data_IF_250012714700
#
_entry.id   IF_250012714700
#
_cell.length_a   1.000
_cell.length_b   1.000
_cell.length_c   1.000
_cell.angle_alpha   90.00
_cell.angle_beta   90.00
_cell.angle_gamma   90.00
#
_symmetry.space_group_name_H-M   'P 1'
#
loop_
_entity.id
_entity.type
_entity.pdbx_description
1 polymer ?
#
# COMPACT_ATOMS: atom_id res chain seq x y z
N UNK A 1 -1.45 5.04 23.26
CA UNK A 1 -1.64 4.47 21.92
C UNK A 1 -2.32 5.41 21.12
N UNK A 2 -2.67 5.53 19.87
CA UNK A 2 -3.08 6.05 19.02
C UNK A 2 -4.83 6.20 19.46
N UNK A 3 -5.19 7.02 19.36
CA UNK A 3 -7.18 7.36 19.74
C UNK A 3 -7.90 6.42 18.16
N UNK A 4 -6.82 6.81 17.24
CA UNK A 4 -8.34 6.29 15.86
C UNK A 4 -6.83 5.99 15.39
N UNK A 5 -6.98 4.58 14.38
CA UNK A 5 -5.80 3.82 13.41
C UNK A 5 -6.60 4.89 12.08
N UNK A 6 -6.31 5.54 11.40
CA UNK A 6 -6.88 6.15 10.17
C UNK A 6 -6.13 6.37 9.09
N UNK A 7 -4.29 6.03 9.57
CA UNK A 7 -3.50 5.89 8.99
C UNK A 7 -2.41 5.00 8.48
N UNK A 8 -1.64 4.58 7.79
CA UNK A 8 -0.86 3.63 7.29
C UNK A 8 0.38 3.94 9.00
N UNK A 9 0.78 4.83 9.07
CA UNK A 9 1.56 5.16 10.12
C UNK A 9 1.19 5.27 11.71
N UNK A 10 -0.58 5.06 11.84
CA UNK A 10 -0.94 5.06 13.24
C UNK A 10 -0.61 3.13 13.31
N UNK A 11 -1.20 2.68 12.51
CA UNK A 11 -1.11 1.19 12.43
C UNK A 11 0.42 0.32 12.65
N UNK A 12 1.08 1.19 11.74
CA UNK A 12 2.62 1.13 12.01
C UNK A 12 3.19 1.25 13.67
N UNK A 13 2.59 2.54 14.04
CA UNK A 13 3.07 2.96 15.57
C UNK A 13 2.90 2.07 16.74
N UNK A 14 1.21 1.57 16.14
CA UNK A 14 -0.07 1.20 17.21
C UNK A 14 1.13 -0.72 17.28
N UNK A 15 1.30 -0.99 16.29
CA UNK A 15 2.04 -2.94 15.98
C UNK A 15 3.61 -2.68 16.83
N UNK A 16 4.27 -1.39 16.71
CA UNK A 16 5.32 -1.39 17.40
C UNK A 16 5.15 -1.09 18.99
N UNK A 17 4.14 -0.34 18.69
CA UNK A 17 3.76 -0.63 20.55
C UNK A 17 3.24 -1.90 21.23
N UNK A 18 2.89 -2.35 20.55
CA UNK A 18 2.24 -3.67 20.96
C UNK A 18 3.27 -4.83 21.16
N UNK A 19 4.26 -4.56 20.13
CA UNK A 19 5.91 -5.38 20.28
C UNK A 19 6.56 -4.81 21.27
N UNK A 20 6.35 -4.10 21.89
CA UNK A 20 7.55 -3.09 22.28
C UNK A 20 9.08 -2.79 21.98
N UNK A 21 8.87 -2.74 20.69
CA UNK A 21 9.87 -1.99 19.65
C UNK A 21 9.77 -0.16 19.58
N UNK A 22 11.44 -0.09 19.29
CA UNK A 22 11.80 1.54 18.95
C UNK A 22 11.68 1.40 17.72
N UNK A 23 11.49 3.00 17.13
CA UNK A 23 11.34 3.07 15.56
C UNK A 23 12.79 2.96 14.80
N UNK A 24 13.50 2.78 15.89
CA UNK A 24 14.74 2.23 14.83
C UNK A 24 14.87 0.35 14.46
N UNK A 25 14.34 -0.18 15.34
CA UNK A 25 14.28 -1.44 15.56
C UNK A 25 12.99 -1.33 14.10
N UNK A 26 12.28 -1.31 14.13
CA UNK A 26 10.72 -0.91 13.04
C UNK A 26 11.83 -0.70 11.76
N UNK A 27 12.47 0.88 11.57
CA UNK A 27 12.95 1.01 10.84
C UNK A 27 14.35 -0.13 9.79
N UNK A 28 14.64 -1.00 11.00
CA UNK A 28 15.60 -2.04 10.45
C UNK A 28 14.78 -3.74 9.58
N UNK A 29 13.62 -3.12 10.92
CA UNK A 29 12.62 -4.63 9.95
C UNK A 29 11.88 -4.61 8.68
N UNK A 30 11.32 -2.83 8.71
CA UNK A 30 10.89 -2.51 7.12
C UNK A 30 12.36 -2.49 6.19
N UNK A 31 13.22 -2.23 6.27
CA UNK A 31 14.51 -2.06 5.23
C UNK A 31 14.79 -0.19 5.72
N UNK A 32 14.20 0.66 6.13
CA UNK A 32 14.47 2.43 6.29
C UNK A 32 15.15 2.97 7.65
N UNK A 33 15.02 3.78 6.97
CA UNK A 33 15.97 4.63 8.48
C UNK A 33 14.70 4.90 9.57
N UNK A 34 15.16 5.45 11.34
CA UNK A 34 14.50 5.41 11.90
C UNK A 34 13.60 6.49 11.66
N UNK A 35 14.16 7.78 11.23
CA UNK A 35 13.55 9.10 10.99
C UNK A 35 12.26 8.64 9.72
N UNK A 36 12.68 7.79 8.97
CA UNK A 36 11.10 7.64 7.97
C UNK A 36 10.35 6.85 8.81
N UNK A 37 10.39 6.06 9.91
CA UNK A 37 9.20 5.64 10.61
C UNK A 37 8.74 6.89 11.29
N UNK A 38 9.63 7.37 12.51
CA UNK A 38 8.70 8.96 13.14
C UNK A 38 7.96 9.40 11.83
N UNK A 39 8.13 10.09 10.62
CA UNK A 39 7.50 10.79 9.78
C UNK A 39 6.39 10.11 9.42
N UNK A 40 6.67 8.81 9.40
CA UNK A 40 5.24 7.79 9.18
C UNK A 40 4.20 7.37 10.18
N UNK A 41 4.79 7.41 11.20
CA UNK A 41 4.34 7.87 13.05
C UNK A 41 3.61 9.31 12.93
N UNK A 42 4.17 9.99 12.42
CA UNK A 42 3.41 11.93 12.73
C UNK A 42 2.54 11.80 11.40
N UNK A 43 2.72 11.06 10.57
CA UNK A 43 2.03 11.63 9.50
C UNK A 43 1.99 12.56 8.76
N UNK A 44 3.67 13.08 8.66
CA UNK A 44 4.05 14.14 7.75
C UNK A 44 5.16 13.10 6.28
N UNK A 45 4.44 12.33 5.91
CA UNK A 45 4.75 11.42 5.30
C UNK A 45 3.75 11.08 4.35
N UNK A 46 2.92 12.13 3.50
CA UNK A 46 1.58 12.04 2.28
C UNK A 46 1.77 10.52 1.79
N UNK A 47 2.71 10.58 1.20
CA UNK A 47 2.48 9.21 -0.17
C UNK A 47 3.91 8.74 0.38
N UNK A 48 3.51 7.35 1.06
CA UNK A 48 4.61 6.25 1.49
C UNK A 48 5.21 5.52 0.07
N UNK A 49 6.68 5.54 -0.24
CA UNK A 49 6.58 4.69 -1.65
C UNK A 49 6.16 3.54 -1.64
N UNK A 50 6.14 3.03 -3.20
CA UNK A 50 5.26 1.83 -3.23
C UNK A 50 6.19 0.54 -2.30
N UNK A 51 7.38 0.52 -2.73
CA UNK A 51 8.59 -0.61 -2.55
C UNK A 51 8.26 -0.97 -1.17
N UNK A 52 7.90 0.01 -0.16
CA UNK A 52 8.00 -0.15 1.30
C UNK A 52 6.61 -0.86 1.39
N UNK A 53 5.58 -1.08 0.90
CA UNK A 53 4.36 -1.74 1.25
C UNK A 53 4.70 -2.89 1.50
N UNK A 54 5.09 -4.24 0.75
CA UNK A 54 5.48 -5.59 1.05
C UNK A 54 5.64 -5.63 2.66
N UNK A 55 6.76 -4.66 2.97
CA UNK A 55 7.74 -5.13 3.78
C UNK A 55 6.64 -4.53 5.27
N UNK A 56 6.18 -3.37 4.82
CA UNK A 56 5.04 -3.23 5.65
C UNK A 56 3.89 -3.66 6.07
N UNK A 57 3.29 -4.74 5.01
CA UNK A 57 2.27 -5.57 5.10
C UNK A 57 2.81 -6.72 5.77
N UNK A 58 3.87 -7.42 5.86
CA UNK A 58 4.65 -8.20 6.19
C UNK A 58 5.06 -8.11 7.91
N UNK A 59 5.24 -6.37 8.81
CA UNK A 59 5.04 -6.08 9.78
C UNK A 59 4.22 -6.00 10.58
N UNK A 60 2.76 -5.91 9.59
CA UNK A 60 1.84 -5.40 10.22
C UNK A 60 0.74 -6.47 10.21
N UNK A 61 1.37 -7.96 9.20
CA UNK A 61 0.62 -9.10 9.06
C UNK A 61 -1.22 -8.58 9.04
N UNK A 62 -1.01 -8.01 7.98
CA UNK A 62 -2.46 -7.02 7.60
C UNK A 62 -2.19 -6.15 6.62
N UNK A 63 -3.44 -5.95 5.26
CA UNK A 63 -3.30 -4.80 4.25
C UNK A 63 -3.76 -3.74 4.55
N UNK A 64 -2.73 -2.81 4.00
CA UNK A 64 -2.18 -1.40 4.09
C UNK A 64 -4.02 -0.60 3.71
N UNK A 65 -4.49 -0.72 2.65
CA UNK A 65 -5.41 0.02 1.85
C UNK A 65 -6.89 -0.43 2.84
N UNK A 66 -7.06 -0.84 4.58
CA UNK A 66 -7.62 -0.75 5.28
C UNK A 66 -7.81 0.69 5.70
N UNK A 67 -8.61 1.66 4.79
CA UNK A 67 -8.56 2.66 5.48
C UNK A 67 -10.10 2.42 6.38
N UNK A 68 -10.06 2.78 7.52
CA UNK A 68 -10.94 2.67 9.01
C UNK A 68 -12.55 2.28 8.75
N UNK A 69 -12.66 1.25 7.23
CA UNK A 69 -14.10 0.36 7.44
C UNK A 69 -14.02 -0.92 7.13
N UNK A 70 -12.70 -1.76 7.64
CA UNK A 70 -12.84 -3.42 8.02
C UNK A 70 -13.08 -3.65 6.63
N UNK A 71 -13.42 -3.00 5.44
CA UNK A 71 -13.38 -3.56 3.76
C UNK A 71 -12.76 -3.95 3.43
N UNK A 72 -12.52 -5.09 3.23
CA UNK A 72 -11.79 -5.77 2.39
C UNK A 72 -11.86 -4.70 0.80
N UNK A 73 -10.96 -4.70 -0.05
CA UNK A 73 -11.24 -4.01 -1.18
C UNK A 73 -11.94 -4.46 -2.52
N UNK A 74 -13.06 -3.59 -2.44
CA UNK A 74 -14.29 -3.92 -3.02
C UNK A 74 -14.45 -3.75 -4.58
N UNK A 75 -14.09 -2.33 -5.04
CA UNK A 75 -14.10 -2.28 -5.90
C UNK A 75 -12.56 -2.80 -7.01
N UNK A 76 -12.53 -2.79 -8.01
CA UNK A 76 -11.70 -3.22 -9.17
C UNK A 76 -10.24 -2.15 -8.90
N UNK A 77 -10.95 -0.74 -8.74
CA UNK A 77 -9.40 0.04 -8.79
C UNK A 77 -8.60 -0.27 -7.56
N UNK A 78 -9.27 -0.76 -6.07
CA UNK A 78 -9.02 -0.83 -4.63
C UNK A 78 -8.17 -1.83 -4.50
N UNK A 79 -8.54 -3.15 -5.72
CA UNK A 79 -7.99 -4.34 -5.95
C UNK A 79 -6.63 -4.25 -6.69
N UNK A 80 -6.67 -3.22 -7.97
CA UNK A 80 -5.37 -2.88 -8.77
C UNK A 80 -4.63 -2.51 -7.52
N UNK A 81 -4.94 -1.50 -7.21
CA UNK A 81 -3.62 -0.37 -6.22
C UNK A 81 -3.69 -1.60 -5.33
N UNK A 82 -4.45 -2.54 -4.77
CA UNK A 82 -3.35 -3.22 -3.85
C UNK A 82 -2.48 -4.26 -3.98
N UNK A 83 -2.58 -5.16 -5.69
CA UNK A 83 -2.19 -5.93 -6.06
C UNK A 83 -0.82 -5.32 -6.39
N UNK A 84 -0.75 -4.31 -6.90
CA UNK A 84 0.58 -3.21 -7.22
C UNK A 84 1.04 -2.72 -5.53
N UNK A 85 0.69 -2.35 -4.67
CA UNK A 85 1.46 -2.20 -4.18
C UNK A 85 1.75 -3.61 -2.67
N UNK A 86 0.97 -4.70 -3.33
CA UNK A 86 1.76 -6.10 -2.55
C UNK A 86 2.67 -6.38 -2.96
N UNK A 87 3.04 -5.93 -4.43
CA UNK A 87 4.07 -6.38 -5.28
C UNK A 87 5.33 -5.05 -5.34
N UNK A 88 5.38 -4.52 -4.18
CA UNK A 88 5.78 -2.54 -3.87
C UNK A 88 6.16 -2.15 -5.30
N UNK A 89 5.15 -2.19 -6.72
CA UNK A 89 5.75 -1.47 -7.52
C UNK A 89 4.97 0.30 -7.35
N UNK A 90 5.32 1.15 -7.73
CA UNK A 90 5.06 2.34 -8.29
C UNK A 90 4.32 2.14 -9.65
N UNK A 91 3.17 3.34 -9.82
CA UNK A 91 2.42 3.20 -11.03
C UNK A 91 3.24 3.29 -12.58
N UNK A 92 4.41 3.90 -12.34
CA UNK A 92 5.39 3.22 -13.68
C UNK A 92 5.83 2.21 -14.11
N UNK A 93 6.17 1.77 -12.83
CA UNK A 93 6.25 -0.06 -13.18
C UNK A 93 5.98 -0.96 -13.55
N UNK A 94 4.41 -0.94 -12.66
CA UNK A 94 3.25 -1.63 -12.82
C UNK A 94 2.49 -1.18 -14.09
N UNK A 95 2.74 0.24 -14.87
CA UNK A 95 2.18 0.39 -16.49
C UNK A 95 3.30 -0.51 -17.42
N UNK A 96 4.39 -1.02 -17.16
CA UNK A 96 5.28 -0.85 -17.83
C UNK A 96 5.31 -2.56 -17.77
N UNK A 97 4.81 -3.32 -16.56
CA UNK A 97 4.78 -4.53 -16.29
C UNK A 97 3.44 -5.07 -17.31
N UNK A 98 2.62 -3.90 -16.99
CA UNK A 98 0.88 -4.43 -17.93
C UNK A 98 1.15 -3.80 -19.73
N UNK A 99 2.40 -3.37 -20.09
CA UNK A 99 2.61 -2.61 -21.17
C UNK A 99 1.59 -1.60 -21.68
N UNK A 100 1.08 -0.81 -20.40
CA UNK A 100 -0.03 0.26 -20.87
C UNK A 100 0.49 1.65 -20.47
N UNK A 101 -0.01 3.04 -20.98
CA UNK A 101 0.96 4.38 -20.07
C UNK A 101 0.09 4.14 -19.01
N UNK A 102 1.25 4.95 -17.78
CA UNK A 102 1.44 5.28 -16.63
C UNK A 102 0.11 5.92 -16.01
N UNK A 103 -0.73 7.10 -16.91
CA UNK A 103 -1.83 7.90 -16.89
C UNK A 103 -3.01 6.84 -16.85
N UNK A 104 -2.90 5.77 -18.06
CA UNK A 104 -3.87 5.01 -17.52
C UNK A 104 -4.02 3.77 -16.12
N UNK A 105 -3.17 3.49 -16.10
CA UNK A 105 -2.64 3.04 -14.32
C UNK A 105 -3.22 4.43 -13.09
N UNK A 106 -3.11 5.37 -13.56
CA UNK A 106 -3.81 6.44 -12.48
C UNK A 106 -5.27 6.57 -12.41
N UNK A 107 -5.27 6.68 -13.55
CA UNK A 107 -7.34 6.47 -13.69
C UNK A 107 -8.08 5.19 -13.45
N UNK A 108 -7.35 4.30 -13.61
CA UNK A 108 -7.61 3.05 -13.31
C UNK A 108 -7.88 2.98 -11.44
N UNK A 109 -6.74 3.28 -10.99
CA UNK A 109 -6.35 3.71 -9.41
C UNK A 109 -7.64 4.46 -8.71
N UNK A 110 -7.79 5.65 -9.38
CA UNK A 110 -8.66 6.57 -8.71
C UNK A 110 -10.57 6.64 -9.22
N UNK A 111 -10.32 5.51 -10.11
CA UNK A 111 -11.74 4.86 -10.71
C UNK A 111 -12.08 6.04 -11.59
N UNK A 112 -11.68 7.07 -12.02
CA UNK A 112 -12.15 7.94 -12.96
C UNK A 112 -12.44 6.94 -14.05
N UNK A 113 -11.39 6.04 -15.07
CA UNK A 113 -11.89 5.21 -16.00
C UNK A 113 -11.77 3.71 -15.53
N UNK A 114 -12.49 2.82 -16.13
CA UNK A 114 -12.73 1.27 -16.07
C UNK A 114 -11.52 1.11 -17.62
N UNK A 115 -10.83 0.12 -16.85
CA UNK A 115 -10.04 -0.86 -18.18
C UNK A 115 -11.23 -1.59 -19.42
N UNK A 116 -10.82 -1.39 -20.40
CA UNK A 116 -11.61 -2.02 -21.33
C UNK A 116 -12.04 -3.48 -20.76
N UNK A 117 -12.96 -4.28 -21.13
CA UNK A 117 -12.89 -5.79 -21.01
C UNK A 117 -12.00 -6.71 -20.88
N UNK A 118 -11.49 -6.57 -22.59
CA UNK A 118 -10.05 -7.44 -22.74
C UNK A 118 -9.29 -7.65 -21.56
N UNK A 119 -9.13 -5.95 -20.99
CA UNK A 119 -7.79 -5.57 -20.23
C UNK A 119 -7.87 -6.32 -19.01
N UNK A 120 -9.47 -6.19 -18.26
CA UNK A 120 -9.96 -6.20 -17.40
C UNK A 120 -9.37 -7.91 -16.98
N UNK A 121 -9.80 -8.54 -18.12
CA UNK A 121 -9.46 -10.22 -18.17
C UNK A 121 -8.08 -10.80 -17.74
N UNK A 122 -7.23 -9.81 -18.78
CA UNK A 122 -5.59 -9.76 -18.32
C UNK A 122 -5.43 -9.39 -16.95
N UNK A 123 -5.96 -8.36 -16.48
CA UNK A 123 -5.98 -8.54 -14.94
C UNK A 123 -6.39 -8.69 -14.26
N UNK A 124 -7.42 -9.42 -14.14
CA UNK A 124 -8.05 -11.08 -13.40
C UNK A 124 -6.99 -12.47 -13.15
N UNK A 125 -6.42 -12.74 -14.82
CA UNK A 125 -5.36 -13.27 -14.28
C UNK A 125 -4.31 -13.09 -14.22
N UNK A 126 -3.37 -11.63 -13.79
CA UNK A 126 -2.46 -11.00 -12.79
C UNK A 126 -2.69 -11.16 -11.61
N UNK A 127 -3.80 -10.50 -11.67
CA UNK A 127 -4.34 -10.21 -9.77
C UNK A 127 -4.66 -11.84 -8.81
N UNK A 128 -6.10 -12.38 -9.78
CA UNK A 128 -6.21 -13.64 -9.48
C UNK A 128 -5.41 -15.19 -9.42
N UNK A 129 -4.27 -14.90 -9.62
CA UNK A 129 -3.21 -15.91 -9.69
C UNK A 129 -2.54 -15.78 -7.90
#
# INVERSE_FOLDING_TARGET
>A
MPKELITLGDHIKKKRLENNLFQKDVGKIIGTDNFTIVNWEKNSTKNIPAKYYPKIMKFLNSCPLINNTKKSPTTFSEKIKLHRLHQGLNQKQFSQLLEVDSTTVKFWESGERKPSEKTAEKLKVIIGG
#
